data_IF_067140931923
#
_entry.id   IF_067140931923
#
_cell.length_a   1.000
_cell.length_b   1.000
_cell.length_c   1.000
_cell.angle_alpha   90.00
_cell.angle_beta   90.00
_cell.angle_gamma   90.00
#
_symmetry.space_group_name_H-M   'P 1'
#
loop_
_entity.id
_entity.type
_entity.pdbx_description
1 polymer ?
#
# COMPACT_ATOMS: atom_id res chain seq x y z
N UNK A 1 8.39 11.11 -8.80
CA UNK A 1 10.03 10.76 -9.07
C UNK A 1 10.18 11.25 -10.56
N UNK A 2 11.49 11.51 -10.50
CA UNK A 2 12.51 12.34 -11.11
C UNK A 2 13.63 11.72 -12.17
N UNK A 3 13.25 12.52 -13.62
CA UNK A 3 14.09 12.08 -14.50
C UNK A 3 15.28 12.77 -15.34
N UNK A 4 16.28 12.48 -15.44
CA UNK A 4 17.08 13.66 -16.22
C UNK A 4 17.93 13.42 -17.69
N UNK A 5 17.44 13.66 -18.51
CA UNK A 5 17.91 13.33 -19.77
C UNK A 5 19.10 13.49 -20.41
N UNK A 6 20.09 12.46 -20.69
CA UNK A 6 21.74 12.90 -20.56
C UNK A 6 21.32 13.51 -22.25
N UNK A 7 22.60 13.96 -22.76
CA UNK A 7 22.74 13.98 -24.29
C UNK A 7 23.28 13.51 -25.39
N UNK A 8 22.47 12.54 -25.75
CA UNK A 8 22.41 11.26 -27.29
C UNK A 8 22.29 11.62 -28.18
N UNK A 9 21.78 12.75 -28.23
CA UNK A 9 21.18 13.23 -29.71
C UNK A 9 21.17 14.48 -29.86
N UNK A 10 20.51 15.01 -31.49
CA UNK A 10 20.75 16.40 -31.86
C UNK A 10 19.44 17.32 -31.40
N UNK A 11 19.07 16.95 -30.46
CA UNK A 11 18.06 17.60 -29.48
C UNK A 11 17.93 18.21 -28.09
N UNK A 12 17.26 19.45 -28.06
CA UNK A 12 17.89 19.78 -26.47
C UNK A 12 17.32 18.66 -25.14
N UNK A 13 17.92 18.59 -24.16
CA UNK A 13 17.30 18.19 -22.85
C UNK A 13 16.19 18.31 -22.58
N UNK A 14 15.99 19.73 -22.71
CA UNK A 14 14.57 20.42 -22.90
C UNK A 14 13.43 19.94 -23.37
N UNK A 15 13.56 20.33 -25.10
CA UNK A 15 12.99 19.68 -26.17
C UNK A 15 12.52 18.01 -26.25
N UNK A 16 13.73 17.26 -25.89
CA UNK A 16 13.65 15.89 -25.84
C UNK A 16 12.25 15.50 -24.44
N UNK A 17 12.56 16.31 -23.47
CA UNK A 17 11.15 16.06 -22.32
C UNK A 17 10.10 16.87 -22.28
N UNK A 18 9.80 17.55 -23.21
CA UNK A 18 8.99 18.35 -23.82
C UNK A 18 8.19 17.10 -24.68
N UNK A 19 8.92 16.15 -25.50
CA UNK A 19 8.16 15.40 -26.37
C UNK A 19 8.18 14.28 -25.51
N UNK A 20 8.41 13.80 -24.48
CA UNK A 20 8.27 12.32 -24.04
C UNK A 20 6.83 13.04 -23.28
N UNK A 21 6.61 14.62 -22.50
CA UNK A 21 5.35 15.13 -21.94
C UNK A 21 4.67 14.99 -22.68
N UNK A 22 4.16 15.59 -23.97
CA UNK A 22 3.29 14.84 -25.29
C UNK A 22 3.23 13.82 -25.69
N UNK A 23 4.01 12.90 -25.17
CA UNK A 23 3.67 11.30 -25.90
C UNK A 23 3.00 10.78 -24.76
N UNK A 24 3.18 10.92 -23.31
CA UNK A 24 2.68 10.46 -22.24
C UNK A 24 0.90 10.85 -22.14
N UNK A 25 1.04 12.34 -22.41
CA UNK A 25 -0.34 12.82 -22.55
C UNK A 25 -1.36 12.33 -23.86
N UNK A 26 -0.43 12.65 -24.62
CA UNK A 26 -1.42 11.30 -25.74
C UNK A 26 -1.65 9.61 -25.40
N UNK A 27 -0.61 9.24 -25.19
CA UNK A 27 -0.84 8.01 -24.59
C UNK A 27 -2.15 7.75 -23.84
N UNK A 28 -2.13 8.73 -22.65
CA UNK A 28 -3.31 8.90 -21.06
C UNK A 28 -4.43 8.85 -22.07
N UNK A 29 -5.07 10.17 -23.09
CA UNK A 29 -5.89 10.11 -23.49
C UNK A 29 -6.30 8.86 -24.70
N UNK A 30 -5.66 8.06 -25.21
CA UNK A 30 -6.00 7.08 -26.29
C UNK A 30 -6.35 5.61 -25.42
N UNK A 31 -6.08 6.00 -24.15
CA UNK A 31 -6.40 4.38 -23.58
C UNK A 31 -7.62 4.65 -22.64
N UNK A 32 -8.96 3.90 -23.57
CA UNK A 32 -10.19 3.27 -23.16
C UNK A 32 -10.01 2.32 -22.18
N UNK A 33 -9.26 2.18 -20.87
CA UNK A 33 -9.24 1.16 -20.24
C UNK A 33 -10.02 1.02 -18.92
N UNK A 34 -10.70 -0.97 -19.03
CA UNK A 34 -11.50 -1.34 -18.22
C UNK A 34 -10.71 -1.72 -16.72
N UNK A 35 -9.75 -1.69 -16.79
CA UNK A 35 -9.01 -2.44 -15.50
C UNK A 35 -8.21 -1.65 -14.71
N UNK A 36 -8.81 -1.19 -13.11
CA UNK A 36 -8.19 -0.56 -12.50
C UNK A 36 -6.87 0.49 -12.35
N UNK A 37 -5.82 -0.54 -12.12
CA UNK A 37 -4.41 -0.19 -12.27
C UNK A 37 -4.04 0.48 -13.05
N UNK A 38 -4.77 0.56 -14.69
CA UNK A 38 -4.31 1.29 -15.39
C UNK A 38 -4.96 3.12 -15.82
N UNK A 39 -6.13 2.92 -15.06
CA UNK A 39 -6.54 4.09 -15.15
C UNK A 39 -5.97 5.11 -14.34
N UNK A 40 -4.86 4.60 -13.21
CA UNK A 40 -4.22 5.04 -12.66
C UNK A 40 -3.34 6.17 -13.44
N UNK A 41 -2.83 6.08 -14.34
CA UNK A 41 -2.09 6.59 -15.84
C UNK A 41 -2.30 7.87 -15.57
N UNK A 42 -4.01 7.50 -16.24
CA UNK A 42 -4.25 9.31 -16.16
C UNK A 42 -4.64 9.76 -15.32
N UNK A 43 -3.89 9.50 -13.64
CA UNK A 43 -4.21 10.24 -12.63
C UNK A 43 -2.85 11.02 -12.52
N UNK A 44 -1.31 11.43 -13.84
CA UNK A 44 -0.05 11.91 -13.05
C UNK A 44 -0.32 12.93 -13.77
N UNK A 45 0.00 13.50 -13.22
CA UNK A 45 0.15 14.83 -13.73
C UNK A 45 1.81 15.20 -14.03
N UNK A 46 2.46 15.28 -15.78
CA UNK A 46 3.58 15.38 -15.91
C UNK A 46 4.00 16.81 -16.38
N UNK A 47 5.33 17.01 -15.14
CA UNK A 47 5.51 18.51 -15.43
C UNK A 47 7.17 18.62 -15.90
N UNK A 48 7.21 19.40 -16.88
CA UNK A 48 9.12 19.54 -17.42
C UNK A 48 9.70 20.79 -16.89
N UNK A 49 10.75 20.46 -16.33
CA UNK A 49 11.55 21.87 -15.24
C UNK A 49 13.03 22.08 -16.33
N UNK A 50 13.43 22.97 -16.11
CA UNK A 50 14.55 23.02 -16.82
C UNK A 50 15.38 22.35 -15.94
N UNK A 51 16.61 21.72 -16.64
CA UNK A 51 17.26 22.04 -17.87
C UNK A 51 16.68 20.80 -18.73
N UNK A 52 15.50 19.83 -18.18
CA UNK A 52 14.90 18.75 -19.02
C UNK A 52 14.42 17.93 -17.87
N UNK A 53 14.15 17.99 -16.81
CA UNK A 53 13.75 17.09 -15.64
C UNK A 53 12.21 17.16 -15.94
N UNK A 54 11.69 15.58 -15.81
CA UNK A 54 10.17 15.31 -15.80
C UNK A 54 10.03 14.68 -14.48
N UNK A 55 9.24 15.63 -13.80
CA UNK A 55 8.59 15.16 -12.98
C UNK A 55 6.91 14.55 -12.89
N UNK A 56 7.17 13.75 -12.47
CA UNK A 56 5.61 12.88 -12.24
C UNK A 56 4.86 13.06 -10.54
N UNK A 57 3.79 13.43 -10.50
CA UNK A 57 3.32 13.60 -9.34
C UNK A 57 1.91 12.79 -9.72
N UNK A 58 1.37 12.08 -8.81
CA UNK A 58 0.31 11.21 -8.57
C UNK A 58 -0.85 12.26 -8.23
N UNK A 59 -1.87 12.26 -8.59
CA UNK A 59 -3.06 13.11 -7.85
C UNK A 59 -3.36 12.28 -6.97
N UNK A 60 -4.12 13.47 -6.06
CA UNK A 60 -5.06 13.14 -5.47
C UNK A 60 -6.45 12.10 -5.66
N UNK A 61 -6.45 12.39 -6.77
CA UNK A 61 -7.74 11.00 -7.15
C UNK A 61 -7.23 9.81 -7.72
N UNK A 62 -5.86 10.55 -8.46
CA UNK A 62 -4.76 8.48 -8.64
C UNK A 62 -4.71 7.92 -7.32
N UNK A 63 -4.31 9.02 -6.39
CA UNK A 63 -4.21 7.85 -5.16
C UNK A 63 -5.09 7.31 -4.58
N UNK A 64 -6.18 7.90 -4.80
CA UNK A 64 -7.53 7.35 -3.84
C UNK A 64 -7.41 5.69 -4.57
N UNK A 65 -7.99 5.86 -6.26
CA UNK A 65 -8.25 4.96 -6.80
C UNK A 65 -6.94 3.91 -6.15
N UNK A 66 -5.74 4.20 -6.38
CA UNK A 66 -4.88 3.14 -6.26
C UNK A 66 -4.54 2.61 -4.69
N UNK A 67 -5.36 3.27 -3.31
CA UNK A 67 -5.20 2.96 -2.21
C UNK A 67 -6.83 1.91 -2.27
N UNK A 68 -7.72 2.38 -2.98
CA UNK A 68 -8.43 2.16 -3.16
C UNK A 68 -8.75 0.49 -3.50
N UNK A 69 -8.34 0.48 -4.95
CA UNK A 69 -7.70 -0.56 -5.94
C UNK A 69 -6.63 -1.58 -4.63
N UNK A 70 -5.91 -1.12 -4.02
CA UNK A 70 -5.08 -1.97 -3.11
C UNK A 70 -5.66 -2.27 -2.04
N UNK A 71 -7.07 -2.31 -1.68
CA UNK A 71 -7.77 -2.76 -0.45
C UNK A 71 -8.53 -3.74 -0.90
N UNK A 72 -8.90 -3.61 -2.14
CA UNK A 72 -9.83 -4.18 -3.08
C UNK A 72 -9.37 -5.48 -3.69
N UNK A 73 -8.27 -5.43 -3.84
CA UNK A 73 -7.22 -6.36 -4.36
C UNK A 73 -7.24 -7.60 -3.25
N UNK A 74 -7.36 -8.84 -4.25
CA UNK A 74 -7.50 -10.07 -3.64
C UNK A 74 -6.18 -10.53 -3.59
N UNK A 75 -5.33 -10.51 -2.31
CA UNK A 75 -3.96 -10.46 -1.89
C UNK A 75 -3.97 -11.90 -1.88
N UNK A 76 -3.77 -12.74 -2.33
CA UNK A 76 -3.30 -14.56 -2.75
C UNK A 76 -2.19 -14.28 -1.58
N UNK A 77 -2.99 -15.07 -0.71
CA UNK A 77 -2.07 -15.30 0.18
C UNK A 77 -1.73 -16.98 0.05
N UNK A 78 -0.92 -17.12 -1.04
CA UNK A 78 -0.05 -18.82 -1.70
C UNK A 78 0.10 -19.53 -0.16
N UNK A 79 -0.25 -20.80 0.17
CA UNK A 79 -0.09 -21.26 0.89
C UNK A 79 0.79 -21.75 1.34
N UNK A 80 1.27 -21.62 2.74
CA UNK A 80 2.31 -21.95 3.18
C UNK A 80 3.23 -23.56 2.64
N UNK A 81 3.80 -23.22 1.70
CA UNK A 81 4.81 -24.44 1.58
C UNK A 81 5.17 -25.33 2.23
N UNK A 82 4.22 -26.05 2.76
CA UNK A 82 4.97 -27.30 3.94
C UNK A 82 5.83 -28.17 4.16
N UNK A 83 6.79 -27.80 2.58
CA UNK A 83 7.56 -29.33 2.03
C UNK A 83 8.48 -27.64 1.86
N UNK A 84 8.76 -26.84 2.24
CA UNK A 84 10.00 -25.96 2.40
C UNK A 84 10.70 -26.11 3.77
N UNK A 85 11.34 -26.86 3.87
CA UNK A 85 12.38 -26.74 5.20
C UNK A 85 12.11 -25.71 5.72
N UNK A 86 12.25 -25.12 6.47
CA UNK A 86 11.83 -24.02 7.94
C UNK A 86 13.12 -23.43 7.68
N UNK A 87 13.10 -22.58 6.23
CA UNK A 87 14.41 -21.64 6.17
C UNK A 87 14.51 -20.98 7.48
N UNK A 88 15.93 -20.93 7.98
CA UNK A 88 16.64 -19.78 8.51
C UNK A 88 16.08 -18.02 8.17
N UNK A 89 15.01 -17.52 8.24
CA UNK A 89 14.56 -16.62 8.22
C UNK A 89 15.12 -15.96 9.71
N UNK A 90 16.59 -15.81 9.65
CA UNK A 90 17.22 -15.74 10.51
C UNK A 90 16.97 -14.26 11.37
N UNK A 91 15.71 -14.68 11.92
CA UNK A 91 15.26 -14.16 13.29
C UNK A 91 14.60 -14.67 14.22
N UNK A 92 15.36 -15.21 14.88
CA UNK A 92 14.39 -15.52 16.12
C UNK A 92 13.17 -14.95 16.63
N UNK A 93 12.14 -15.59 16.64
CA UNK A 93 10.80 -15.58 17.03
C UNK A 93 10.79 -14.51 18.47
N UNK A 94 11.46 -14.76 19.43
CA UNK A 94 12.03 -14.04 20.46
C UNK A 94 12.92 -12.93 20.39
N UNK A 95 13.08 -12.11 19.02
CA UNK A 95 13.37 -11.38 19.12
C UNK A 95 12.66 -9.49 18.82
N UNK A 96 13.25 -8.67 19.52
CA UNK A 96 12.73 -7.56 19.38
C UNK A 96 11.94 -7.22 17.84
N UNK A 97 12.81 -7.59 17.10
CA UNK A 97 12.04 -7.42 15.55
C UNK A 97 10.75 -7.99 15.33
N UNK A 98 10.89 -8.96 15.86
CA UNK A 98 9.77 -10.53 15.94
C UNK A 98 9.04 -9.55 16.15
N UNK A 99 8.71 -9.31 17.59
CA UNK A 99 7.96 -8.92 18.89
C UNK A 99 7.03 -7.81 18.50
N UNK A 100 8.14 -6.53 17.46
CA UNK A 100 7.41 -5.02 16.89
C UNK A 100 6.39 -5.08 15.32
N UNK A 101 7.31 -6.47 14.81
CA UNK A 101 5.96 -7.24 13.70
C UNK A 101 4.97 -7.03 14.22
N UNK A 102 4.94 -8.34 15.14
CA UNK A 102 3.47 -9.15 15.42
C UNK A 102 2.92 -8.18 16.46
N UNK A 103 3.59 -6.83 17.43
CA UNK A 103 2.28 -5.91 17.99
C UNK A 103 1.96 -4.94 17.51
N UNK A 104 2.67 -5.01 16.07
CA UNK A 104 2.05 -3.74 15.45
C UNK A 104 0.70 -4.71 14.18
N UNK A 105 0.51 -5.84 13.87
CA UNK A 105 0.00 -6.50 13.37
C UNK A 105 -1.58 -6.63 14.11
N UNK A 106 -1.11 -7.23 15.49
CA UNK A 106 -2.05 -7.45 16.73
C UNK A 106 -3.01 -6.16 16.76
N UNK A 107 -2.45 -4.94 17.12
CA UNK A 107 -2.57 -3.95 17.40
C UNK A 107 -3.42 -3.59 15.93
N UNK A 108 -3.53 -3.45 14.61
CA UNK A 108 -4.33 -3.50 13.57
C UNK A 108 -5.37 -4.31 13.46
N UNK A 109 -5.51 -5.53 13.63
CA UNK A 109 -6.44 -5.93 14.21
C UNK A 109 -7.45 -5.89 15.13
N UNK A 110 -6.96 -5.27 16.54
CA UNK A 110 -7.77 -4.85 17.39
C UNK A 110 -8.46 -3.39 17.16
N UNK A 111 -7.77 -2.52 16.42
CA UNK A 111 -8.11 -1.44 15.80
C UNK A 111 -9.33 -1.47 14.76
N UNK A 112 -9.16 -2.47 13.70
CA UNK A 112 -10.38 -3.20 12.69
C UNK A 112 -11.32 -3.35 13.71
N UNK A 113 -11.15 -4.41 14.29
CA UNK A 113 -12.64 -4.79 15.42
C UNK A 113 -13.43 -3.62 16.06
N UNK A 114 -12.45 -2.85 16.60
CA UNK A 114 -13.20 -1.64 16.93
C UNK A 114 -13.58 -0.44 16.37
N UNK A 115 -12.96 -0.57 15.35
CA UNK A 115 -13.76 0.12 13.98
C UNK A 115 -15.20 -0.36 13.22
N UNK A 116 -15.30 -1.57 13.40
CA UNK A 116 -15.86 -2.63 13.12
C UNK A 116 -17.57 -2.26 14.06
N UNK A 117 -16.92 -2.65 15.39
CA UNK A 117 -18.05 -2.31 16.34
C UNK A 117 -18.68 -0.93 16.36
N UNK A 118 -18.00 0.27 16.30
CA UNK A 118 -17.85 1.54 15.88
C UNK A 118 -19.12 1.58 14.40
N UNK A 119 -19.17 0.74 13.59
CA UNK A 119 -19.92 1.15 12.41
C UNK A 119 -18.96 1.91 11.53
N UNK A 120 -17.78 1.96 12.08
CA UNK A 120 -17.28 3.07 10.68
C UNK A 120 -16.71 2.20 9.91
N UNK A 121 -16.54 1.01 9.99
CA UNK A 121 -16.38 0.39 8.64
C UNK A 121 -16.80 -1.33 8.86
N UNK A 122 -17.09 -1.71 7.60
CA UNK A 122 -17.87 -2.90 7.65
C UNK A 122 -17.07 -3.98 6.77
N UNK A 123 -17.18 -4.82 6.72
CA UNK A 123 -16.98 -6.75 6.41
C UNK A 123 -17.68 -7.14 5.54
N UNK A 124 -17.47 -7.65 4.88
CA UNK A 124 -18.34 -8.76 4.23
C UNK A 124 -17.33 -10.00 3.61
N UNK A 125 -17.94 -11.29 3.37
CA UNK A 125 -17.25 -12.01 3.33
C UNK A 125 -17.66 -12.76 2.03
N UNK A 126 -16.92 -13.27 1.27
CA UNK A 126 -17.23 -13.68 -0.12
C UNK A 126 -16.05 -14.79 -0.45
N UNK A 127 -16.59 -16.01 -1.24
CA UNK A 127 -15.88 -17.09 -1.39
C UNK A 127 -14.76 -16.67 -3.06
N UNK A 128 -13.87 -16.83 -2.89
CA UNK A 128 -13.05 -16.78 -4.10
C UNK A 128 -13.36 -17.91 -4.83
N UNK A 129 -12.88 -18.51 -6.59
CA UNK A 129 -13.18 -19.34 -7.17
C UNK A 129 -12.60 -20.88 -6.56
N UNK A 130 -11.84 -20.99 -5.74
CA UNK A 130 -11.61 -21.83 -4.74
C UNK A 130 -12.00 -21.91 -3.74
N UNK A 131 -13.42 -21.74 -3.39
CA UNK A 131 -13.90 -21.74 -2.31
C UNK A 131 -13.58 -21.00 -0.81
N UNK A 132 -12.31 -20.57 -0.78
CA UNK A 132 -11.67 -19.72 0.18
C UNK A 132 -12.25 -18.48 0.37
N UNK A 133 -12.93 -18.34 1.39
CA UNK A 133 -13.49 -16.74 2.54
C UNK A 133 -12.68 -15.77 2.01
N UNK A 134 -12.41 -14.98 1.16
CA UNK A 134 -12.40 -13.87 1.60
C UNK A 134 -13.41 -12.31 1.95
N UNK A 135 -12.55 -11.95 2.92
CA UNK A 135 -12.94 -10.39 3.62
C UNK A 135 -12.55 -9.65 2.93
N UNK A 136 -13.55 -8.49 2.86
CA UNK A 136 -13.64 -7.13 2.34
C UNK A 136 -14.17 -6.22 2.59
N UNK A 137 -13.86 -5.21 2.66
CA UNK A 137 -14.73 -3.54 3.29
C UNK A 137 -15.73 -3.50 2.03
N UNK A 138 -17.01 -4.28 2.67
CA UNK A 138 -18.31 -3.63 2.06
C UNK A 138 -18.84 -2.35 1.16
N UNK A 139 -18.12 -1.13 1.52
CA UNK A 139 -18.32 0.14 1.19
C UNK A 139 -16.82 0.61 0.96
N UNK A 140 -16.29 1.29 0.01
CA UNK A 140 -15.10 2.14 -0.54
C UNK A 140 -15.07 2.93 0.60
N UNK A 141 -13.70 3.35 0.64
CA UNK A 141 -13.29 4.45 1.97
C UNK A 141 -13.36 5.76 1.24
N UNK A 142 -14.00 6.40 1.74
CA UNK A 142 -14.03 7.72 1.43
C UNK A 142 -12.93 8.68 1.27
N UNK A 143 -11.41 8.32 0.52
CA UNK A 143 -10.00 9.19 0.59
C UNK A 143 -10.38 10.35 0.20
N UNK A 144 -11.43 10.85 -0.55
CA UNK A 144 -11.08 12.23 -1.12
C UNK A 144 -12.51 13.05 -0.35
N UNK A 145 -12.22 13.95 -0.06
CA UNK A 145 -13.61 14.94 0.92
C UNK A 145 -14.32 15.60 -0.44
N UNK A 146 -15.13 16.82 -0.50
CA UNK A 146 -16.19 16.83 -1.51
C UNK A 146 -15.15 17.84 -2.58
N UNK A 147 -14.13 18.13 -2.21
CA UNK A 147 -12.96 19.22 -3.19
C UNK A 147 -12.31 18.20 -3.97
N UNK A 148 -12.28 17.11 -3.98
CA UNK A 148 -11.68 16.42 -4.70
C UNK A 148 -10.11 16.36 -4.19
N UNK A 149 -10.14 16.32 -2.87
CA UNK A 149 -8.68 16.04 -2.05
C UNK A 149 -8.52 15.40 -0.90
N UNK A 150 -7.24 14.71 -1.03
CA UNK A 150 -7.24 13.91 0.06
C UNK A 150 -7.42 14.10 1.34
N UNK A 151 -7.90 13.36 2.21
CA UNK A 151 -8.65 13.48 3.67
C UNK A 151 -7.12 13.39 4.41
N UNK A 152 -6.50 12.57 3.90
CA UNK A 152 -5.36 12.07 5.02
C UNK A 152 -4.45 13.85 4.95
N UNK A 153 -4.63 14.52 5.90
CA UNK A 153 -3.50 15.84 6.01
C UNK A 153 -2.34 15.31 6.95
N UNK A 154 -2.17 14.23 7.69
CA UNK A 154 -1.50 14.31 8.57
C UNK A 154 -0.13 13.92 7.69
N UNK A 155 1.40 13.94 8.03
CA UNK A 155 3.09 14.12 7.89
C UNK A 155 2.51 12.37 7.57
N UNK A 156 2.08 11.99 8.79
CA UNK A 156 2.37 10.31 9.19
C UNK A 156 1.44 10.09 8.19
N UNK A 157 0.32 10.40 8.26
CA UNK A 157 -0.66 9.96 6.73
C UNK A 157 0.09 9.23 5.51
N UNK A 158 0.84 10.09 5.19
CA UNK A 158 1.59 9.92 4.25
C UNK A 158 2.94 9.07 3.85
N UNK A 159 3.91 9.35 5.40
CA UNK A 159 4.19 8.30 5.51
C UNK A 159 4.24 6.93 5.61
N UNK A 160 3.00 6.59 5.63
CA UNK A 160 2.52 5.22 6.04
C UNK A 160 2.34 4.73 4.31
N UNK A 161 1.59 5.67 3.96
CA UNK A 161 1.18 5.50 2.21
C UNK A 161 2.04 5.06 1.77
N UNK A 162 3.06 5.98 1.65
CA UNK A 162 4.43 5.85 1.32
C UNK A 162 5.44 3.82 1.22
N UNK A 163 4.95 3.67 3.06
CA UNK A 163 5.75 2.90 2.93
C UNK A 163 4.91 1.49 3.03
N UNK A 164 3.79 1.77 2.87
CA UNK A 164 2.67 0.41 2.13
C UNK A 164 2.80 0.83 0.07
N UNK A 165 3.13 1.57 -0.44
CA UNK A 165 3.78 1.58 -1.55
C UNK A 165 4.76 0.60 -1.99
N UNK A 166 5.68 1.01 -1.15
CA UNK A 166 7.10 0.02 -1.16
C UNK A 166 7.05 -1.19 -0.77
N UNK A 167 6.15 -1.55 0.53
CA UNK A 167 6.16 -2.76 0.52
C UNK A 167 5.37 -3.56 -0.70
N UNK A 168 3.93 -3.06 -0.75
CA UNK A 168 3.19 -3.91 -2.16
C UNK A 168 4.09 -4.02 -3.85
N UNK A 169 4.78 -2.97 -3.74
CA UNK A 169 6.04 -2.49 -5.00
C UNK A 169 6.91 -3.98 -4.98
N UNK A 170 7.32 -4.19 -3.71
CA UNK A 170 8.18 -5.02 -3.49
C UNK A 170 8.10 -6.47 -3.40
N UNK A 171 6.81 -6.78 -2.48
CA UNK A 171 6.09 -8.05 -2.91
C UNK A 171 5.39 -8.62 -3.86
N UNK A 172 4.94 -7.37 -5.07
CA UNK A 172 5.24 -7.96 -6.65
C UNK A 172 6.45 -8.03 -7.59
N UNK A 173 7.90 -7.57 -6.78
CA UNK A 173 8.62 -7.51 -7.90
C UNK A 173 9.68 -8.96 -7.16
N UNK A 174 9.36 -9.39 -5.88
CA UNK A 174 9.95 -10.62 -5.60
C UNK A 174 9.68 -12.06 -6.00
N UNK A 175 10.35 -12.84 -6.67
CA UNK A 175 10.34 -14.19 -6.82
C UNK A 175 9.76 -15.16 -6.39
N UNK A 176 8.39 -15.83 -6.61
CA UNK A 176 7.77 -16.99 -5.32
C UNK A 176 8.94 -17.74 -4.90
N UNK A 177 10.40 -18.01 -4.96
CA UNK A 177 11.01 -19.09 -5.19
C UNK A 177 12.06 -18.58 -3.61
N UNK A 178 11.96 -19.89 -2.82
CA UNK A 178 12.90 -19.51 -1.72
C UNK A 178 14.18 -19.32 -1.59
N UNK A 179 14.31 -17.90 -1.11
CA UNK A 179 15.73 -17.63 -1.10
C UNK A 179 16.06 -16.65 0.37
N UNK A 180 17.49 -17.21 1.01
CA UNK A 180 17.57 -16.34 2.46
C UNK A 180 17.74 -14.48 2.43
N UNK A 181 18.41 -14.23 1.03
CA UNK A 181 18.03 -12.66 0.72
C UNK A 181 16.72 -12.47 0.76
N UNK A 182 15.94 -13.35 0.27
CA UNK A 182 13.83 -12.59 -0.09
C UNK A 182 13.54 -12.65 1.32
N UNK A 183 13.59 -13.85 2.49
CA UNK A 183 13.70 -13.78 3.38
C UNK A 183 14.07 -12.34 4.44
N UNK A 184 15.63 -12.58 4.21
CA UNK A 184 15.87 -11.29 5.12
C UNK A 184 15.26 -9.96 4.48
N UNK A 185 14.88 -9.82 3.40
CA UNK A 185 14.32 -8.76 2.87
C UNK A 185 12.57 -8.24 3.16
N UNK A 186 11.86 -9.23 3.16
CA UNK A 186 10.25 -9.66 3.63
C UNK A 186 10.96 -9.25 5.42
N UNK A 187 11.48 -9.56 6.02
CA UNK A 187 11.51 -9.47 7.38
C UNK A 187 12.00 -7.51 7.73
N UNK A 188 13.23 -7.44 6.82
CA UNK A 188 13.16 -5.74 6.62
C UNK A 188 12.28 -5.34 6.53
N UNK A 189 11.00 -5.55 5.41
CA UNK A 189 9.77 -4.78 4.98
C UNK A 189 9.03 -4.64 5.72
N UNK A 190 8.78 -5.84 6.56
CA UNK A 190 7.58 -6.25 7.58
C UNK A 190 8.28 -5.28 9.16
N UNK A 191 9.38 -5.15 9.16
CA UNK A 191 9.94 -4.31 10.63
C UNK A 191 9.43 -3.06 9.75
N UNK A 192 10.19 -2.17 9.02
CA UNK A 192 9.89 -0.81 8.03
C UNK A 192 8.64 -0.46 8.54
N UNK A 193 7.50 -1.06 7.86
CA UNK A 193 5.81 -1.11 7.87
C UNK A 193 5.54 -0.99 9.17
N UNK A 194 6.07 -1.76 10.13
CA UNK A 194 5.45 -1.70 11.63
C UNK A 194 6.39 -0.98 12.25
N UNK A 195 7.13 -0.14 11.93
CA UNK A 195 7.30 1.28 12.41
C UNK A 195 7.01 2.83 11.89
N UNK A 196 6.68 2.58 10.45
CA UNK A 196 5.95 3.22 10.36
C UNK A 196 4.46 3.45 10.46
N UNK A 197 3.96 2.34 10.68
CA UNK A 197 2.94 1.95 11.45
C UNK A 197 2.77 2.45 12.68
N UNK A 198 3.44 2.17 13.68
CA UNK A 198 3.93 2.69 15.00
C UNK A 198 3.57 4.63 15.57
N UNK A 199 4.43 4.93 14.26
CA UNK A 199 4.47 6.74 14.09
C UNK A 199 2.98 6.97 13.73
N UNK A 200 2.53 6.38 12.61
CA UNK A 200 0.90 6.82 12.18
C UNK A 200 0.34 6.90 13.49
N UNK A 201 0.34 5.61 14.10
CA UNK A 201 -0.98 4.83 15.13
C UNK A 201 -0.82 6.12 16.49
N UNK A 202 0.83 6.44 16.81
CA UNK A 202 1.10 8.01 17.79
C UNK A 202 0.90 8.96 17.58
N UNK A 203 0.82 9.07 16.28
CA UNK A 203 0.56 10.45 15.86
C UNK A 203 -1.13 11.39 15.44
N UNK A 204 -1.38 10.16 14.93
CA UNK A 204 -2.56 9.74 13.55
C UNK A 204 -3.97 9.78 14.72
N UNK A 205 -4.76 10.46 15.68
CA UNK A 205 -6.01 9.76 16.76
C UNK A 205 -6.67 9.00 15.38
N UNK A 206 -6.89 7.96 15.49
CA UNK A 206 -8.20 7.31 15.61
C UNK A 206 -9.33 7.40 15.96
N UNK A 207 -9.56 7.02 17.27
CA UNK A 207 -10.32 7.52 18.26
C UNK A 207 -10.09 8.94 19.57
N UNK A 208 -10.93 9.21 19.75
CA UNK A 208 -10.93 10.67 21.01
C UNK A 208 -11.99 11.75 19.95
N UNK A 209 -11.60 12.44 21.19
CA UNK A 209 -12.70 14.25 21.30
C UNK A 209 -12.63 14.41 19.68
N UNK A 210 -12.39 14.22 18.66
CA UNK A 210 -11.90 15.00 17.34
C UNK A 210 -12.69 13.62 16.37
N UNK A 211 -13.26 12.69 16.97
CA UNK A 211 -14.22 11.58 16.59
C UNK A 211 -15.53 12.87 15.21
N UNK A 212 -15.42 13.85 15.16
CA UNK A 212 -16.23 14.78 14.71
C UNK A 212 -15.81 14.38 12.75
N UNK A 213 -15.18 13.92 12.38
CA UNK A 213 -14.81 13.49 11.29
C UNK A 213 -14.49 12.17 10.84
N UNK A 214 -15.69 11.55 10.68
CA UNK A 214 -16.04 9.76 10.35
C UNK A 214 -15.68 9.42 9.03
N UNK A 215 -15.19 10.36 7.68
CA UNK A 215 -14.15 10.39 7.21
C UNK A 215 -13.01 10.06 7.23
N UNK A 216 -12.20 10.93 7.68
CA UNK A 216 -10.70 10.67 8.40
C UNK A 216 -10.36 9.60 8.91
N UNK A 217 -11.44 9.49 9.51
CA UNK A 217 -11.40 7.83 10.53
C UNK A 217 -11.79 6.82 9.91
N UNK A 218 -12.08 6.58 9.16
CA UNK A 218 -12.50 5.70 7.85
C UNK A 218 -11.25 5.27 6.80
N UNK A 219 -10.99 7.11 6.53
CA UNK A 219 -9.20 6.93 5.48
C UNK A 219 -8.46 5.99 6.50
N UNK A 220 -7.88 6.26 8.22
CA UNK A 220 -7.19 5.89 8.70
C UNK A 220 -7.71 4.18 9.09
N UNK A 221 -8.81 4.15 9.15
CA UNK A 221 -8.93 2.36 9.44
C UNK A 221 -8.86 1.91 8.07
N UNK A 222 -8.90 2.39 6.80
CA UNK A 222 -8.69 1.85 5.35
C UNK A 222 -6.89 1.81 5.27
N UNK A 223 -6.42 2.67 5.65
CA UNK A 223 -4.80 2.17 6.02
C UNK A 223 -4.28 1.33 7.12
N UNK A 224 -4.87 0.92 8.07
CA UNK A 224 -5.34 0.14 8.95
C UNK A 224 -5.25 -0.69 8.53
N UNK A 225 -6.30 -0.94 7.39
CA UNK A 225 -6.56 -2.47 7.24
C UNK A 225 -5.65 -2.60 6.16
N UNK A 226 -4.82 -2.03 4.81
CA UNK A 226 -4.00 -2.28 4.53
C UNK A 226 -2.81 -2.85 5.04
N UNK A 227 -2.40 -1.99 6.13
CA UNK A 227 -1.18 -2.35 6.68
C UNK A 227 -1.33 -3.72 7.47
N UNK A 228 -1.96 -4.52 7.93
CA UNK A 228 -2.89 -5.61 8.42
C UNK A 228 -2.41 -6.61 7.32
N UNK A 229 -2.94 -6.40 5.99
CA UNK A 229 -3.28 -7.28 5.30
C UNK A 229 -1.92 -7.37 4.29
N UNK A 230 -0.79 -6.42 4.54
CA UNK A 230 0.83 -6.45 3.77
C UNK A 230 1.55 -6.94 4.80
N UNK A 231 1.12 -7.01 6.01
CA UNK A 231 2.26 -7.23 7.33
C UNK A 231 1.34 -9.08 7.36
N UNK A 232 0.20 -9.51 6.87
CA UNK A 232 -0.59 -10.42 7.00
C UNK A 232 0.19 -11.50 6.31
N UNK A 233 0.60 -11.11 4.76
CA UNK A 233 1.32 -11.56 3.67
C UNK A 233 2.90 -12.07 3.87
N UNK A 234 3.13 -10.68 4.57
CA UNK A 234 4.67 -10.64 5.12
C UNK A 234 5.20 -11.92 5.74
N UNK A 235 4.58 -12.40 6.97
CA UNK A 235 4.73 -12.99 8.18
C UNK A 235 3.99 -13.85 7.86
N UNK A 236 2.96 -14.94 7.06
CA UNK A 236 2.53 -16.21 6.49
C UNK A 236 3.27 -16.51 5.47
N UNK A 237 3.77 -15.96 4.75
CA UNK A 237 4.01 -15.89 3.06
C UNK A 237 5.71 -16.32 3.09
N UNK A 238 6.38 -15.38 3.61
CA UNK A 238 7.35 -14.56 3.95
C UNK A 238 8.23 -15.46 5.11
N UNK A 239 7.86 -15.08 6.32
CA UNK A 239 8.30 -15.40 7.66
C UNK A 239 8.11 -16.66 7.89
N UNK A 240 6.54 -17.18 7.55
CA UNK A 240 6.28 -18.71 7.82
C UNK A 240 5.66 -18.37 9.39
N UNK A 241 5.81 -17.12 10.22
CA UNK A 241 5.03 -17.09 11.15
C UNK A 241 3.22 -17.23 11.39
N UNK A 242 2.84 -18.06 12.15
CA UNK A 242 1.46 -17.73 12.48
C UNK A 242 0.80 -16.71 12.95
N UNK A 243 0.39 -15.86 12.01
CA UNK A 243 -0.41 -15.28 12.61
C UNK A 243 -1.50 -15.07 11.94
N UNK A 244 -3.50 -15.27 13.34
CA UNK A 244 -4.09 -15.29 12.40
C UNK A 244 -4.99 -13.98 13.03
N UNK A 245 -5.77 -13.56 11.97
CA UNK A 245 -6.31 -12.28 11.85
C UNK A 245 -7.64 -12.57 13.06
N UNK A 246 -8.00 -11.44 13.54
CA UNK A 246 -9.38 -11.63 14.10
C UNK A 246 -10.43 -10.91 13.65
N UNK A 247 -11.59 -11.53 12.45
CA UNK A 247 -12.42 -11.09 11.94
C UNK A 247 -13.59 -11.98 12.56
#
# INVERSE_FOLDING_TARGET
>A
MAFKLSQGQSFSSQGLAEQIQANLHAQTQAVTIDTPPERIWQNFIVTVVEPGWIHLRLTDTGLAEWLQWAIDFPWQIDRPDHNRPASFAGADRHSVIAFEILHAFARCNSLLHLGRESRLIQFSSAQDQSGQEIIHLSHPIPWLNGEQTFVGQHPQDWALIRQLSEAIDALAATPKTASPQADRQALKLAHRLSQAFQRFHAACRIWGMDSQNPSLTQVRLGLVWLTQRVLQILIETRLQWSATPIF
#
